data_IF_559396680911
#
_entry.id   IF_559396680911
#
_cell.length_a   1.000
_cell.length_b   1.000
_cell.length_c   1.000
_cell.angle_alpha   90.00
_cell.angle_beta   90.00
_cell.angle_gamma   90.00
#
_symmetry.space_group_name_H-M   'P 1'
#
loop_
_entity.id
_entity.type
_entity.pdbx_description
1 polymer ?
#
# COMPACT_ATOMS: atom_id res chain seq x y z
N UNK A 1 4.36 -13.49 19.04
CA UNK A 1 5.29 -13.44 19.02
C UNK A 1 5.00 -11.61 18.40
N UNK A 2 6.41 -11.13 17.99
CA UNK A 2 6.36 -9.74 18.04
C UNK A 2 6.21 -9.60 16.54
N UNK A 3 5.19 -8.41 16.45
CA UNK A 3 4.75 -8.39 15.02
C UNK A 3 5.62 -7.35 14.10
N UNK A 4 6.25 -7.46 12.66
CA UNK A 4 6.88 -6.68 12.47
C UNK A 4 6.10 -5.10 11.67
N UNK A 5 6.37 -4.04 12.77
CA UNK A 5 5.67 -2.95 12.26
C UNK A 5 6.15 -2.18 11.20
N UNK A 6 4.77 -1.53 10.57
CA UNK A 6 5.56 -0.72 8.84
C UNK A 6 5.26 0.53 8.95
N UNK A 7 6.31 1.04 8.43
CA UNK A 7 6.71 0.30 7.38
C UNK A 7 8.16 -0.14 7.57
N UNK A 8 8.60 -0.61 6.37
CA UNK A 8 10.00 -1.28 6.39
C UNK A 8 10.82 -1.20 5.11
N UNK A 9 12.37 -1.55 5.60
CA UNK A 9 13.20 -1.16 4.28
C UNK A 9 13.46 -2.95 3.51
N UNK A 10 12.83 -2.64 2.76
CA UNK A 10 13.10 -4.10 1.83
C UNK A 10 14.69 -4.57 1.35
N UNK A 11 15.04 -5.42 2.27
CA UNK A 11 16.66 -5.33 1.64
C UNK A 11 16.14 -6.94 0.64
N UNK A 12 16.30 -6.67 -0.36
CA UNK A 12 16.05 -7.48 -2.31
C UNK A 12 16.80 -8.48 -1.60
N UNK A 13 18.02 -8.64 -1.49
CA UNK A 13 18.94 -10.01 -1.38
C UNK A 13 18.25 -10.60 -0.13
N UNK A 14 17.73 -10.41 0.74
CA UNK A 14 16.66 -11.03 1.79
C UNK A 14 15.37 -11.65 1.55
N UNK A 15 14.66 -10.98 0.74
CA UNK A 15 13.79 -11.39 -0.50
C UNK A 15 13.43 -12.84 -0.88
N UNK A 16 12.68 -13.53 -0.31
CA UNK A 16 12.85 -15.23 -0.58
C UNK A 16 11.64 -15.70 -1.68
N UNK A 17 12.14 -15.96 -3.19
CA UNK A 17 11.13 -15.77 -3.75
C UNK A 17 10.38 -17.31 -3.84
N UNK A 18 9.21 -17.24 -4.07
CA UNK A 18 7.68 -18.10 -3.65
C UNK A 18 7.32 -18.64 -4.22
N UNK A 19 6.87 -19.87 -5.05
CA UNK A 19 6.20 -19.57 -5.93
C UNK A 19 5.04 -20.01 -5.75
N UNK A 20 4.46 -20.11 -4.51
CA UNK A 20 3.19 -19.90 -4.31
C UNK A 20 2.47 -18.47 -4.36
N UNK A 21 3.36 -17.64 -4.66
CA UNK A 21 2.66 -16.23 -4.99
C UNK A 21 2.45 -16.28 -6.64
N UNK A 22 0.91 -15.99 -6.51
CA UNK A 22 0.55 -15.86 -7.60
C UNK A 22 0.55 -14.29 -8.44
N UNK A 23 0.33 -14.43 -10.01
CA UNK A 23 -0.55 -13.04 -10.21
C UNK A 23 -1.34 -12.12 -9.38
N UNK A 24 -1.13 -11.27 -8.92
CA UNK A 24 -2.19 -10.74 -8.10
C UNK A 24 -3.39 -10.22 -9.66
N UNK A 25 -4.57 -10.27 -9.15
CA UNK A 25 -5.90 -9.67 -10.22
C UNK A 25 -6.34 -8.76 -9.52
N UNK A 26 -6.70 -7.63 -9.96
CA UNK A 26 -6.89 -6.31 -9.99
C UNK A 26 -7.94 -6.08 -10.25
N UNK A 27 -9.10 -5.23 -9.64
CA UNK A 27 -10.62 -5.25 -10.49
C UNK A 27 -11.08 -3.66 -9.96
N UNK A 28 -10.46 -2.70 -10.56
CA UNK A 28 -10.35 -1.47 -10.02
C UNK A 28 -11.25 -0.41 -10.92
N UNK A 29 -11.69 -1.44 -12.44
CA UNK A 29 -12.33 -0.62 -13.55
C UNK A 29 -13.78 -0.03 -12.85
N UNK A 30 -14.33 -0.63 -12.08
CA UNK A 30 -15.88 0.17 -11.48
C UNK A 30 -15.25 0.64 -10.50
N UNK A 31 -14.38 0.72 -9.65
CA UNK A 31 -14.00 1.61 -8.94
C UNK A 31 -14.02 3.59 -9.14
N UNK A 32 -14.88 4.15 -8.00
CA UNK A 32 -15.17 5.35 -8.29
C UNK A 32 -14.64 5.93 -7.06
N UNK A 33 -14.06 7.01 -7.14
CA UNK A 33 -13.53 7.99 -5.57
C UNK A 33 -14.58 8.52 -5.61
N UNK A 34 -15.10 8.59 -4.46
CA UNK A 34 -16.38 9.82 -3.99
C UNK A 34 -16.20 11.20 -2.86
N UNK A 35 -14.65 11.06 -2.51
CA UNK A 35 -14.73 12.02 -1.31
C UNK A 35 -12.54 12.01 -1.31
N UNK A 36 -12.55 13.38 -1.22
CA UNK A 36 -11.44 13.49 -0.81
C UNK A 36 -10.87 14.41 0.46
N UNK A 37 -10.42 14.10 0.96
CA UNK A 37 -9.91 14.78 2.59
C UNK A 37 -8.63 15.04 2.81
N UNK A 38 -8.42 16.23 3.33
CA UNK A 38 -6.97 16.71 4.22
C UNK A 38 -7.22 15.96 5.36
N UNK A 39 -7.08 14.82 6.07
CA UNK A 39 -7.34 14.38 7.41
C UNK A 39 -6.24 15.79 8.44
N UNK A 40 -5.63 16.33 7.69
CA UNK A 40 -4.79 17.62 8.91
C UNK A 40 -2.97 17.01 8.89
N UNK A 41 -3.15 15.26 8.36
CA UNK A 41 -1.90 14.80 8.18
C UNK A 41 -1.41 14.11 7.40
N UNK A 42 -2.70 13.63 6.66
CA UNK A 42 -2.55 13.46 4.68
C UNK A 42 -3.66 13.20 3.90
N UNK A 43 -3.27 12.99 2.73
CA UNK A 43 -4.72 12.95 2.09
C UNK A 43 -5.20 11.72 1.93
N UNK A 44 -6.65 11.71 1.65
CA UNK A 44 -7.64 10.51 2.03
C UNK A 44 -8.02 10.66 0.86
N UNK A 45 -8.88 9.62 0.35
CA UNK A 45 -9.34 8.98 -0.98
C UNK A 45 -10.30 8.11 -0.87
N UNK A 46 -11.94 8.40 -0.39
CA UNK A 46 -12.73 6.92 -0.71
C UNK A 46 -12.61 6.54 -2.07
N UNK A 47 -13.42 5.13 -1.93
CA UNK A 47 -13.43 4.99 -2.75
C UNK A 47 -14.95 3.84 -3.19
N UNK A 48 -15.75 3.81 -3.58
CA UNK A 48 -16.68 3.15 -3.92
C UNK A 48 -16.14 1.85 -5.50
N UNK A 49 -17.00 0.15 -4.63
CA UNK A 49 -16.03 -0.51 -5.82
C UNK A 49 -14.77 -0.49 -5.78
N UNK A 50 -14.39 -2.25 -6.51
CA UNK A 50 -13.06 -2.16 -6.41
C UNK A 50 -13.06 -3.04 -5.82
N UNK A 51 -11.67 -4.12 -6.12
CA UNK A 51 -11.20 -5.56 -5.36
C UNK A 51 -10.12 -5.62 -5.91
N UNK A 52 -9.17 -6.87 -4.92
CA UNK A 52 -8.44 -7.33 -5.46
C UNK A 52 -8.86 -8.74 -5.02
N UNK A 53 -7.82 -9.80 -5.80
CA UNK A 53 -8.07 -11.37 -5.70
C UNK A 53 -6.62 -11.45 -6.11
N UNK A 54 -6.45 -12.94 -6.26
CA UNK A 54 -5.68 -13.53 -6.57
C UNK A 54 -4.45 -13.66 -6.11
N UNK A 55 -2.88 -14.25 -6.83
CA UNK A 55 -1.78 -14.00 -5.88
C UNK A 55 -1.99 -14.81 -4.66
N UNK A 56 -1.46 -14.38 -3.52
CA UNK A 56 -1.86 -15.76 -2.59
C UNK A 56 -3.19 -15.31 -1.43
N UNK A 57 -4.24 -14.19 -2.15
CA UNK A 57 -5.30 -13.86 -1.18
C UNK A 57 -5.92 -14.77 -1.32
N UNK A 58 -7.06 -15.45 0.12
CA UNK A 58 -7.72 -16.57 -0.12
C UNK A 58 -8.92 -16.11 -0.35
N UNK A 59 -9.49 -14.89 -1.00
CA UNK A 59 -10.63 -14.26 -1.70
C UNK A 59 -10.58 -13.16 -2.28
N UNK A 60 -11.46 -12.24 -2.28
CA UNK A 60 -11.75 -10.98 -2.76
C UNK A 60 -11.44 -9.91 -1.67
N UNK A 61 -10.45 -8.73 -1.52
CA UNK A 61 -10.67 -7.76 -0.39
C UNK A 61 -11.15 -6.65 -1.57
N UNK A 62 -11.90 -5.68 -0.85
CA UNK A 62 -12.45 -4.69 -1.47
C UNK A 62 -11.65 -3.80 -1.01
N UNK A 63 -11.57 -2.30 -2.03
CA UNK A 63 -10.78 -1.20 -1.75
C UNK A 63 -11.70 -0.70 -1.19
N UNK A 64 -11.11 -0.09 -0.36
CA UNK A 64 -11.75 1.10 0.88
C UNK A 64 -11.19 2.52 0.28
N UNK A 65 -9.80 2.93 1.22
CA UNK A 65 -9.28 4.33 0.76
C UNK A 65 -7.70 3.71 -0.05
N UNK A 66 -7.38 4.97 -0.55
CA UNK A 66 -6.19 5.10 -0.72
C UNK A 66 -5.86 6.36 0.61
N UNK A 67 -4.50 6.30 -0.16
CA UNK A 67 -3.54 6.99 1.95
C UNK A 67 -2.28 8.21 0.70
N UNK A 68 -2.19 9.39 0.52
CA UNK A 68 -0.64 9.34 -0.09
C UNK A 68 -0.04 10.14 0.71
N UNK A 69 1.04 10.13 0.38
CA UNK A 69 2.55 10.65 1.64
C UNK A 69 3.16 10.98 0.88
N UNK A 70 4.01 12.28 1.42
CA UNK A 70 4.98 12.49 0.86
C UNK A 70 6.08 13.44 1.87
N UNK A 71 7.22 13.85 1.16
CA UNK A 71 8.19 14.82 2.20
C UNK A 71 8.51 15.59 1.96
N UNK A 72 9.34 16.39 2.47
CA UNK A 72 9.65 17.69 2.26
C UNK A 72 10.50 18.15 1.09
N UNK A 73 11.00 16.96 0.56
CA UNK A 73 12.09 17.42 -0.25
C UNK A 73 11.90 16.31 -1.43
N UNK A 74 11.55 16.53 -2.88
CA UNK A 74 10.97 15.49 -3.94
C UNK A 74 11.85 14.05 -3.89
N UNK A 75 13.02 14.00 -3.29
CA UNK A 75 13.46 12.69 -3.19
C UNK A 75 13.67 12.17 -2.08
N UNK A 76 12.31 12.76 -0.83
CA UNK A 76 12.92 11.69 0.18
C UNK A 76 11.50 11.59 0.96
N UNK A 77 10.18 11.03 0.45
CA UNK A 77 8.81 10.58 0.93
C UNK A 77 8.19 9.85 0.97
N UNK A 78 9.10 8.82 0.44
CA UNK A 78 8.25 7.49 0.67
C UNK A 78 8.18 6.80 2.35
N UNK A 79 7.70 6.25 2.64
CA UNK A 79 7.64 5.04 4.17
C UNK A 79 8.34 3.98 3.62
N UNK A 80 8.22 3.21 2.87
CA UNK A 80 8.82 1.90 2.48
C UNK A 80 10.09 2.34 2.09
N UNK A 81 11.22 1.36 1.87
CA UNK A 81 12.42 1.96 1.33
C UNK A 81 12.59 -0.07 0.95
N UNK A 82 13.49 0.55 -0.45
CA UNK A 82 14.02 -1.20 -1.37
C UNK A 82 15.33 -0.66 -1.36
N UNK A 83 16.37 -1.12 -0.64
CA UNK A 83 17.52 -1.46 -0.15
C UNK A 83 17.99 0.07 -0.22
N UNK A 84 17.17 0.47 1.28
CA UNK A 84 17.67 1.42 1.60
C UNK A 84 17.09 2.91 0.75
N UNK A 85 16.91 2.83 -0.39
CA UNK A 85 16.60 3.43 -1.07
C UNK A 85 14.78 4.59 -0.91
N UNK A 86 14.88 5.35 -0.52
CA UNK A 86 13.38 6.37 -0.64
C UNK A 86 12.95 7.06 -1.66
N UNK A 87 12.05 6.71 -2.20
CA UNK A 87 11.07 7.04 -3.37
C UNK A 87 10.79 8.52 -2.83
N UNK A 88 10.08 9.28 -3.48
CA UNK A 88 9.99 10.67 -3.29
C UNK A 88 8.14 10.81 -2.93
N UNK A 89 7.59 9.73 -3.11
CA UNK A 89 6.32 9.75 -2.59
C UNK A 89 5.88 8.27 -2.27
N UNK A 90 4.72 7.99 -1.46
CA UNK A 90 3.99 6.64 -1.63
C UNK A 90 2.67 6.93 -1.83
N UNK A 91 1.66 5.54 -2.52
CA UNK A 91 0.40 5.58 -2.01
C UNK A 91 -0.12 4.57 -1.81
N UNK A 92 -0.67 4.79 -0.54
CA UNK A 92 -1.25 3.00 -0.08
C UNK A 92 -2.38 2.60 -0.28
N UNK A 93 -3.24 2.15 -0.92
CA UNK A 93 -4.03 1.07 -1.36
C UNK A 93 -5.03 0.35 -0.01
N UNK A 94 -5.92 1.16 0.83
CA UNK A 94 -6.42 0.09 1.93
C UNK A 94 -7.50 -0.89 1.25
N UNK A 95 -7.57 -2.17 1.70
CA UNK A 95 -8.53 -3.13 1.29
C UNK A 95 -8.61 -3.93 2.49
N UNK A 96 -10.12 -4.79 2.49
CA UNK A 96 -10.58 -5.36 3.75
C UNK A 96 -11.32 -6.49 2.98
N UNK A 97 -11.61 -7.23 4.20
CA UNK A 97 -11.71 -8.90 3.79
C UNK A 97 -13.42 -8.85 4.07
N UNK A 98 -14.37 -8.18 2.86
CA UNK A 98 -15.58 -8.11 3.03
C UNK A 98 -16.22 -9.36 3.24
N UNK A 99 -15.61 -10.23 2.72
CA UNK A 99 -16.14 -11.96 2.35
C UNK A 99 -16.53 -12.48 3.39
N UNK A 100 -15.67 -11.90 4.86
CA UNK A 100 -15.54 -12.50 5.80
C UNK A 100 -15.61 -11.72 6.86
N UNK A 101 -15.82 -10.44 7.02
CA UNK A 101 -15.99 -9.67 8.26
C UNK A 101 -17.34 -8.65 7.64
N UNK A 102 -17.92 -8.13 8.51
CA UNK A 102 -18.86 -6.99 8.32
C UNK A 102 -18.95 -5.81 8.28
N UNK A 103 -17.80 -5.03 7.99
CA UNK A 103 -16.89 -3.78 7.99
C UNK A 103 -15.56 -3.90 8.24
N UNK A 104 -14.99 -2.66 7.71
CA UNK A 104 -13.81 -2.48 7.71
C UNK A 104 -12.97 -2.28 9.59
N UNK A 105 -14.01 -1.90 10.24
CA UNK A 105 -13.34 -1.65 11.48
C UNK A 105 -13.41 -3.41 12.25
N UNK A 106 -14.36 -4.05 11.61
CA UNK A 106 -14.38 -5.60 12.37
C UNK A 106 -13.45 -5.88 11.57
N UNK A 107 -13.04 -5.75 10.46
CA UNK A 107 -11.77 -6.60 9.46
C UNK A 107 -10.46 -6.35 10.27
N UNK A 108 -10.13 -5.08 11.06
CA UNK A 108 -8.91 -4.58 11.36
C UNK A 108 -8.58 -5.25 12.86
N UNK A 109 -9.69 -5.95 13.38
CA UNK A 109 -9.48 -6.59 14.60
C UNK A 109 -8.75 -8.07 13.90
N UNK A 110 -8.38 -8.28 12.92
CA UNK A 110 -8.06 -9.82 12.71
C UNK A 110 -6.91 -9.52 11.84
N UNK A 111 -6.19 -10.67 11.76
CA UNK A 111 -4.74 -10.75 10.98
C UNK A 111 -4.64 -10.91 9.55
N UNK A 112 -6.29 -11.35 9.17
CA UNK A 112 -6.29 -11.22 7.65
C UNK A 112 -7.16 -10.58 7.47
N UNK A 113 -7.56 -9.24 7.95
CA UNK A 113 -8.69 -8.40 7.79
C UNK A 113 -7.96 -7.16 6.54
N UNK A 114 -7.04 -7.20 6.54
CA UNK A 114 -6.47 -5.87 5.94
C UNK A 114 -5.64 -6.24 5.21
N UNK A 115 -5.33 -5.57 3.88
CA UNK A 115 -4.13 -5.56 2.66
C UNK A 115 -4.31 -4.41 2.48
N UNK A 116 -2.54 -3.84 2.26
CA UNK A 116 -2.58 -2.78 1.57
C UNK A 116 -1.48 -2.67 0.80
N UNK A 117 -1.51 -2.30 -0.53
CA UNK A 117 -1.22 -2.07 -1.54
C UNK A 117 -0.05 -0.90 -1.77
N UNK A 118 0.67 -0.72 -1.65
CA UNK A 118 1.88 0.20 -2.04
C UNK A 118 2.65 0.72 -3.29
N UNK A 119 2.42 2.06 -3.49
CA UNK A 119 2.82 2.17 -5.27
C UNK A 119 3.83 3.45 -4.26
N UNK A 120 5.23 3.47 -5.17
CA UNK A 120 5.90 4.01 -5.11
C UNK A 120 5.71 5.69 -6.08
N UNK A 121 6.00 6.71 -5.59
CA UNK A 121 5.83 7.88 -6.63
C UNK A 121 7.38 8.14 -6.36
N UNK A 122 7.94 8.31 -8.16
CA UNK A 122 9.06 9.35 -7.93
C UNK A 122 9.15 9.92 -9.34
N UNK A 123 9.74 11.24 -8.43
CA UNK A 123 9.56 12.42 -9.66
C UNK A 123 10.64 12.80 -10.58
N UNK A 124 10.25 12.96 -11.63
CA UNK A 124 10.86 13.26 -13.13
C UNK A 124 10.85 14.12 -14.14
N UNK A 125 11.12 14.26 -14.68
CA UNK A 125 10.79 15.49 -15.97
C UNK A 125 9.12 14.91 -16.37
N UNK A 126 8.52 13.98 -16.11
CA UNK A 126 7.57 14.05 -17.00
C UNK A 126 5.98 14.18 -15.98
N UNK A 127 5.20 14.64 -16.42
CA UNK A 127 4.15 15.16 -15.74
C UNK A 127 2.88 14.37 -15.79
N UNK A 128 2.15 13.57 -14.94
CA UNK A 128 1.47 12.26 -14.75
C UNK A 128 -0.09 13.36 -15.20
N UNK A 129 -0.70 12.62 -16.02
CA UNK A 129 -1.93 13.56 -16.40
C UNK A 129 -2.81 12.59 -15.83
N UNK A 130 -3.01 11.55 -15.56
CA UNK A 130 -3.61 10.63 -14.00
C UNK A 130 -3.28 11.02 -12.98
N UNK A 131 -2.19 11.55 -12.60
CA UNK A 131 -1.99 11.94 -10.97
C UNK A 131 -2.61 13.41 -10.65
N UNK A 132 -2.72 14.10 -11.69
CA UNK A 132 -3.25 15.19 -11.81
C UNK A 132 -4.27 15.81 -11.47
N UNK A 133 -5.28 14.67 -12.14
CA UNK A 133 -6.80 14.24 -11.31
C UNK A 133 -6.52 14.90 -9.70
N UNK A 134 -5.67 14.00 -9.13
CA UNK A 134 -5.78 14.13 -7.81
C UNK A 134 -5.16 15.31 -7.57
N UNK A 135 -4.64 16.14 -8.26
CA UNK A 135 -3.59 17.48 -7.42
C UNK A 135 -4.57 18.56 -7.74
N UNK A 136 -5.98 18.38 -8.99
CA UNK A 136 -6.45 19.16 -9.17
C UNK A 136 -7.98 19.69 -8.24
N UNK A 137 -7.62 18.55 -7.09
CA UNK A 137 -8.79 18.34 -6.15
C UNK A 137 -7.68 19.33 -5.08
N UNK A 138 -6.95 19.99 -4.80
CA UNK A 138 -6.43 19.95 -3.63
C UNK A 138 -6.87 21.33 -2.84
N UNK A 139 -6.67 22.37 -3.61
CA UNK A 139 -7.64 24.01 -3.34
C UNK A 139 -8.63 23.74 -2.77
N UNK A 140 -9.32 22.45 -2.79
CA UNK A 140 -10.49 22.16 -2.31
C UNK A 140 -10.44 21.90 -0.74
N UNK A 141 -9.51 21.03 -0.65
CA UNK A 141 -9.39 20.85 1.17
C UNK A 141 -7.97 21.39 1.53
N UNK A 142 -7.92 22.48 1.73
CA UNK A 142 -6.61 23.34 1.99
C UNK A 142 -6.21 23.09 3.71
N UNK A 143 -7.55 23.33 4.19
CA UNK A 143 -7.33 23.44 5.41
C UNK A 143 -7.80 21.76 6.22
N UNK A 144 -6.97 21.86 7.34
CA UNK A 144 -7.26 20.45 7.73
C UNK A 144 -8.83 19.70 8.09
N UNK A 145 -8.75 18.60 7.82
CA UNK A 145 -10.10 18.05 8.22
C UNK A 145 -11.31 18.87 7.32
N UNK A 146 -11.07 19.29 6.13
CA UNK A 146 -11.49 19.51 5.13
C UNK A 146 -11.93 18.62 4.02
N UNK A 147 -12.86 18.28 3.59
CA UNK A 147 -13.68 16.90 2.91
C UNK A 147 -14.05 17.55 1.90
N UNK A 148 -14.39 16.96 0.50
CA UNK A 148 -15.16 17.55 -0.52
C UNK A 148 -15.07 16.33 -1.32
N UNK A 149 -16.48 16.57 -2.36
CA UNK A 149 -16.83 15.48 -3.21
C UNK A 149 -15.02 15.07 -4.53
N UNK A 150 -15.13 14.38 -4.81
CA UNK A 150 -14.11 14.05 -5.90
C UNK A 150 -14.26 14.37 -6.89
N UNK A 151 -14.04 15.47 -7.58
CA UNK A 151 -14.97 16.31 -8.80
C UNK A 151 -14.06 15.87 -9.96
N UNK A 152 -14.05 14.77 -10.49
CA UNK A 152 -13.28 14.19 -12.02
C UNK A 152 -13.35 13.00 -12.20
N UNK A 153 -13.57 12.37 -13.40
CA UNK A 153 -13.66 11.42 -13.87
C UNK A 153 -11.97 10.93 -13.44
N UNK A 154 -12.04 9.66 -13.10
CA UNK A 154 -10.78 9.15 -12.36
C UNK A 154 -11.17 7.59 -12.38
N UNK A 155 -9.75 7.05 -13.61
CA UNK A 155 -9.77 5.41 -12.96
C UNK A 155 -8.20 5.17 -12.57
N UNK A 156 -8.52 4.27 -11.62
CA UNK A 156 -7.32 4.47 -10.22
C UNK A 156 -6.00 3.04 -11.13
N UNK A 157 -6.94 2.17 -12.12
CA UNK A 157 -5.59 1.79 -12.89
C UNK A 157 -4.87 2.36 -13.60
N UNK A 158 -5.46 3.32 -13.96
CA UNK A 158 -4.16 4.68 -14.46
C UNK A 158 -3.27 4.89 -13.51
N UNK A 159 -3.36 4.42 -12.28
CA UNK A 159 -1.67 4.89 -11.45
C UNK A 159 -1.30 3.47 -11.52
N UNK A 160 -1.55 2.48 -12.22
CA UNK A 160 -0.96 1.58 -11.49
C UNK A 160 0.49 1.03 -12.08
N UNK A 161 2.10 0.63 -11.31
CA UNK A 161 2.76 0.93 -12.41
C UNK A 161 2.65 -0.24 -13.49
N UNK A 162 4.03 0.12 -14.16
CA UNK A 162 4.04 -0.98 -15.76
C UNK A 162 4.32 -2.35 -15.60
N UNK A 163 4.83 -2.57 -14.57
CA UNK A 163 4.84 -4.22 -13.93
C UNK A 163 4.09 -4.12 -12.48
N UNK A 164 3.77 -5.40 -12.57
CA UNK A 164 3.14 -5.93 -11.39
C UNK A 164 3.81 -6.92 -10.54
N UNK A 165 5.36 -7.00 -10.60
CA UNK A 165 6.06 -7.71 -9.79
C UNK A 165 5.76 -7.18 -7.93
N UNK A 166 6.22 -7.91 -7.09
CA UNK A 166 5.41 -7.46 -6.11
C UNK A 166 6.29 -8.08 -4.65
N UNK A 167 6.81 -7.77 -3.74
CA UNK A 167 6.97 -8.00 -2.50
C UNK A 167 5.74 -7.74 -1.47
N UNK A 168 6.12 -9.12 -0.64
CA UNK A 168 4.55 -8.85 0.43
C UNK A 168 5.29 -9.54 1.53
N UNK A 169 5.03 -8.80 2.86
CA UNK A 169 5.26 -9.10 4.08
C UNK A 169 4.15 -8.75 4.91
N UNK A 170 3.85 -9.44 6.00
CA UNK A 170 2.96 -9.14 7.19
C UNK A 170 3.51 -7.89 8.14
N UNK A 171 2.77 -6.91 8.47
CA UNK A 171 3.30 -5.74 9.03
C UNK A 171 2.33 -5.26 9.63
N UNK A 172 1.90 -3.96 10.06
CA UNK A 172 0.63 -3.25 10.37
C UNK A 172 0.64 -2.04 9.88
N UNK A 173 -0.76 -1.15 9.95
CA UNK A 173 -0.86 -0.08 9.01
C UNK A 173 0.26 0.67 9.89
N UNK A 174 0.02 1.86 8.76
CA UNK A 174 1.17 2.55 8.77
C UNK A 174 1.20 3.66 10.64
N UNK A 175 0.02 3.57 10.98
CA UNK A 175 -0.20 4.27 12.00
C UNK A 175 0.08 3.32 13.45
N UNK A 176 0.20 1.77 12.67
CA UNK A 176 0.19 0.94 14.08
C UNK A 176 -1.03 0.21 14.94
N UNK A 177 -1.96 0.47 14.13
CA UNK A 177 -3.22 0.39 15.16
C UNK A 177 -3.78 -0.56 14.60
N UNK A 178 -3.71 -1.59 13.41
CA UNK A 178 -3.88 -2.78 13.35
C UNK A 178 -2.96 -3.69 12.79
N UNK A 179 -2.93 -4.71 12.35
CA UNK A 179 -2.30 -5.87 11.83
C UNK A 179 -2.95 -5.35 9.95
N UNK A 180 -1.53 -5.60 9.03
CA UNK A 180 -2.10 -5.76 7.77
C UNK A 180 -0.74 -6.60 6.73
N UNK A 181 -1.53 -6.94 5.82
CA UNK A 181 -0.71 -7.35 5.26
C UNK A 181 -0.20 -6.61 3.73
N UNK A 182 0.89 -6.75 3.41
CA UNK A 182 1.38 -5.56 2.31
C UNK A 182 2.01 -6.23 1.19
N UNK A 183 1.42 -5.49 -0.19
CA UNK A 183 2.04 -6.02 -1.23
C UNK A 183 2.72 -4.61 -1.58
N UNK A 184 4.16 -4.11 -1.90
CA UNK A 184 4.62 -3.60 -2.60
C UNK A 184 5.21 -3.62 -4.02
N UNK A 185 4.64 -2.95 -4.56
CA UNK A 185 5.14 -2.74 -6.14
C UNK A 185 6.69 -1.66 -6.19
N UNK A 186 7.59 -2.47 -7.05
CA UNK A 186 8.87 -1.87 -6.35
C UNK A 186 9.19 -1.00 -7.84
N UNK A 187 8.46 -0.86 -8.76
CA UNK A 187 8.61 -0.03 -10.14
C UNK A 187 7.75 0.85 -9.55
N UNK A 188 8.16 2.13 -9.79
CA UNK A 188 7.52 3.43 -9.18
C UNK A 188 6.66 3.91 -10.37
N UNK A 189 5.62 5.17 -10.06
CA UNK A 189 4.63 5.71 -11.06
C UNK A 189 5.80 7.02 -11.11
N UNK A 190 5.58 7.64 -12.41
CA UNK A 190 6.49 8.92 -12.48
C UNK A 190 5.79 9.86 -12.48
N UNK A 191 5.98 11.03 -11.87
CA UNK A 191 5.12 12.24 -11.68
C UNK A 191 6.38 13.14 -11.73
N UNK A 192 6.16 14.69 -11.64
CA UNK A 192 6.41 15.95 -12.40
C UNK A 192 6.56 16.84 -10.36
N UNK A 193 7.64 17.40 -10.19
CA UNK A 193 7.89 17.80 -8.96
C UNK A 193 6.86 19.36 -8.79
N UNK A 194 6.12 20.00 -9.93
CA UNK A 194 5.46 20.92 -9.50
C UNK A 194 3.75 20.23 -8.58
N UNK A 195 3.81 18.76 -9.18
CA UNK A 195 2.30 17.62 -8.88
C UNK A 195 2.76 17.42 -7.36
N UNK A 196 3.71 17.02 -7.24
CA UNK A 196 3.92 16.90 -5.70
C UNK A 196 4.36 17.98 -4.53
N UNK A 197 4.89 18.85 -5.04
CA UNK A 197 4.83 20.25 -4.48
C UNK A 197 3.38 20.68 -3.81
N UNK A 198 2.39 20.80 -5.06
CA UNK A 198 1.01 21.24 -4.27
C UNK A 198 0.83 20.45 -3.05
N UNK A 199 1.16 19.38 -2.82
CA UNK A 199 0.75 18.54 -1.55
C UNK A 199 0.70 19.06 -0.59
N UNK A 200 2.17 19.82 -0.53
CA UNK A 200 2.77 20.45 0.91
C UNK A 200 2.32 21.70 0.93
N UNK A 201 1.41 22.31 0.41
CA UNK A 201 0.42 24.04 0.58
C UNK A 201 -0.42 23.36 1.34
N UNK A 202 -1.07 22.18 1.40
CA UNK A 202 -2.22 21.75 2.74
C UNK A 202 -1.77 21.91 4.00
N UNK A 203 -2.47 22.25 5.05
CA UNK A 203 -2.38 22.73 6.45
C UNK A 203 -2.60 21.71 7.32
N UNK A 204 -1.96 21.57 7.96
CA UNK A 204 -1.68 20.45 9.19
C UNK A 204 -3.12 20.61 10.22
N UNK A 205 -3.11 19.72 10.97
CA UNK A 205 -4.00 20.20 12.28
C UNK A 205 -3.45 20.47 13.20
N UNK A 206 -1.71 20.65 12.63
CA UNK A 206 -1.03 20.90 14.21
C UNK A 206 -1.00 22.57 14.17
N UNK A 207 -1.14 23.31 15.40
CA UNK A 207 -0.74 24.70 15.16
C UNK A 207 0.44 24.96 16.13
N UNK A 208 0.51 26.03 15.64
CA UNK A 208 2.14 26.70 16.84
C UNK A 208 1.80 28.20 16.89
N UNK A 209 0.85 28.37 18.06
CA UNK A 209 0.79 30.02 18.64
C UNK A 209 0.08 30.52 17.67
N UNK A 210 -1.16 29.59 17.22
CA UNK A 210 -2.18 29.66 17.09
C UNK A 210 -2.29 29.83 15.36
N UNK A 211 -1.38 29.24 14.48
CA UNK A 211 -1.28 29.27 13.05
C UNK A 211 -0.89 28.58 12.63
N UNK A 212 -2.18 27.06 11.92
CA UNK A 212 -1.55 26.06 11.17
C UNK A 212 -0.54 26.30 10.45
N UNK A 213 0.04 25.16 10.60
CA UNK A 213 1.13 25.06 9.99
C UNK A 213 1.31 23.89 8.42
N UNK A 214 1.67 24.31 7.36
CA UNK A 214 1.55 23.03 5.55
C UNK A 214 2.16 21.71 6.47
N UNK A 215 1.52 20.96 5.92
CA UNK A 215 1.87 19.35 5.90
C UNK A 215 3.14 19.45 4.98
N UNK A 216 4.99 20.12 4.99
CA UNK A 216 5.32 20.08 4.54
C UNK A 216 6.15 18.32 4.18
N UNK A 217 5.91 17.53 5.10
CA UNK A 217 6.30 15.92 4.90
C UNK A 217 5.31 14.92 5.71
N UNK A 218 5.29 13.61 5.61
CA UNK A 218 3.90 12.94 6.24
C UNK A 218 4.53 11.16 6.79
N UNK A 219 5.73 11.17 6.08
CA UNK A 219 6.13 9.59 5.56
C UNK A 219 6.60 9.31 7.26
N UNK A 220 6.63 8.25 7.28
CA UNK A 220 7.35 7.61 8.22
C UNK A 220 8.36 6.64 8.20
N UNK A 221 9.56 6.69 9.06
CA UNK A 221 10.77 6.02 8.65
C UNK A 221 10.48 4.87 9.38
N UNK A 222 10.92 3.80 8.57
CA UNK A 222 10.89 2.33 9.00
C UNK A 222 11.21 1.81 9.95
N UNK A 223 10.67 0.68 10.81
CA UNK A 223 10.96 0.54 12.05
C UNK A 223 11.83 -0.39 12.26
N UNK A 224 12.47 -1.14 13.29
CA UNK A 224 13.56 -1.85 12.83
C UNK A 224 12.99 -3.28 12.84
N UNK A 225 13.81 -3.24 11.79
CA UNK A 225 13.72 -4.81 11.21
C UNK A 225 13.47 -6.22 12.03
N UNK A 226 12.55 -6.79 12.06
CA UNK A 226 12.73 -7.94 12.69
C UNK A 226 12.65 -8.89 11.81
N UNK A 227 12.72 -9.79 11.65
CA UNK A 227 13.00 -10.37 10.54
C UNK A 227 11.64 -10.91 10.18
N UNK A 228 11.70 -9.82 9.37
CA UNK A 228 10.51 -9.84 8.12
C UNK A 228 10.85 -10.97 7.12
N UNK A 229 10.08 -11.29 6.76
CA UNK A 229 10.10 -11.45 5.57
C UNK A 229 9.17 -11.42 4.59
N UNK A 230 10.04 -11.19 3.74
CA UNK A 230 9.56 -11.00 2.55
C UNK A 230 9.38 -12.05 1.48
N UNK A 231 8.48 -11.53 0.55
CA UNK A 231 8.85 -12.71 0.14
C UNK A 231 8.66 -11.54 -1.46
N UNK A 232 9.03 -11.89 -1.58
CA UNK A 232 9.15 -11.66 -3.17
C UNK A 232 8.34 -12.13 -4.02
N UNK A 233 7.73 -11.58 -4.40
CA UNK A 233 7.00 -12.50 -5.18
C UNK A 233 7.56 -11.79 -6.89
N UNK A 234 7.70 -12.21 -7.13
CA UNK A 234 8.39 -11.85 -8.29
C UNK A 234 7.95 -12.48 -9.66
N UNK A 235 7.31 -12.05 -9.80
CA UNK A 235 6.66 -12.99 -10.96
C UNK A 235 7.88 -13.79 -11.80
N UNK A 236 8.71 -13.23 -11.69
CA UNK A 236 9.73 -13.91 -12.64
C UNK A 236 10.01 -14.87 -12.14
N UNK A 237 9.70 -15.06 -11.23
CA UNK A 237 9.92 -16.21 -10.45
C UNK A 237 11.46 -16.89 -10.69
N UNK A 238 12.20 -16.73 -10.47
CA UNK A 238 12.96 -17.23 -10.29
C UNK A 238 13.17 -17.90 -9.32
N UNK A 239 13.29 -19.02 -8.87
CA UNK A 239 12.87 -19.67 -8.70
C UNK A 239 13.83 -19.75 -6.91
N UNK A 240 13.79 -19.70 -6.29
CA UNK A 240 14.80 -20.06 -5.83
C UNK A 240 14.35 -20.05 -4.66
N UNK A 241 14.39 -20.79 -4.61
CA UNK A 241 13.57 -21.00 -3.05
C UNK A 241 14.65 -21.61 -2.01
N UNK A 242 15.04 -20.64 -1.55
CA UNK A 242 15.88 -21.19 -0.53
C UNK A 242 14.93 -21.20 0.74
N UNK A 243 14.91 -22.30 0.87
CA UNK A 243 14.46 -22.80 2.05
C UNK A 243 14.54 -22.02 2.96
N UNK A 244 14.08 -21.43 3.35
CA UNK A 244 14.62 -20.55 4.88
C UNK A 244 13.75 -20.94 4.80
N UNK A 245 14.21 -21.38 5.32
CA UNK A 245 13.60 -21.95 6.81
C UNK A 245 12.88 -21.17 8.02
N UNK A 246 13.67 -20.82 8.14
CA UNK A 246 13.11 -19.93 9.19
C UNK A 246 12.44 -18.51 8.56
N UNK A 247 11.98 -18.54 8.31
CA UNK A 247 11.28 -17.65 7.80
C UNK A 247 10.01 -18.00 7.27
N UNK A 248 9.23 -19.28 7.68
CA UNK A 248 8.43 -19.54 7.45
C UNK A 248 7.37 -19.41 8.25
N UNK A 249 8.00 -19.21 9.67
CA UNK A 249 6.85 -19.02 10.97
C UNK A 249 5.49 -17.54 10.54
N UNK A 250 5.95 -16.85 9.91
CA UNK A 250 5.88 -15.58 10.04
C UNK A 250 4.50 -15.40 8.78
N UNK A 251 4.88 -15.76 7.30
CA UNK A 251 4.51 -15.86 6.29
C UNK A 251 3.54 -17.55 6.31
N UNK A 252 3.67 -18.25 7.07
CA UNK A 252 3.68 -19.52 6.55
C UNK A 252 2.16 -19.56 8.23
N UNK A 253 2.37 -19.11 8.87
CA UNK A 253 1.28 -18.56 9.30
C UNK A 253 0.10 -17.64 8.74
N UNK A 254 0.44 -16.69 8.01
CA UNK A 254 -0.90 -15.93 7.29
C UNK A 254 -0.99 -16.96 6.20
N UNK A 255 -0.21 -17.44 5.69
CA UNK A 255 -0.82 -18.34 4.24
C UNK A 255 -1.17 -19.65 4.64
N UNK A 256 -0.84 -20.38 5.78
CA UNK A 256 -1.96 -21.07 6.23
C UNK A 256 -3.22 -21.23 6.53
N UNK A 257 -3.44 -20.07 6.66
CA UNK A 257 -4.73 -19.58 6.89
C UNK A 257 -5.45 -19.72 5.23
N UNK A 258 -4.25 -19.03 4.96
CA UNK A 258 -4.87 -19.06 3.44
C UNK A 258 -5.06 -20.25 2.60
N UNK A 259 -3.91 -21.23 2.70
CA UNK A 259 -3.79 -22.54 2.53
C UNK A 259 -5.21 -23.32 2.59
N UNK A 260 -5.58 -23.40 4.17
CA UNK A 260 -7.09 -24.15 4.54
C UNK A 260 -7.74 -23.65 3.75
N UNK A 261 -8.21 -22.14 3.64
CA UNK A 261 -9.34 -21.63 3.31
C UNK A 261 -8.66 -22.54 1.91
N UNK A 262 -8.04 -22.44 1.52
CA UNK A 262 -7.98 -23.32 0.21
C UNK A 262 -7.64 -24.16 0.08
N UNK A 263 -7.59 -24.76 1.01
CA UNK A 263 -7.28 -25.73 1.02
C UNK A 263 -7.50 -26.83 0.16
N UNK A 264 -8.66 -26.17 0.65
CA UNK A 264 -9.16 -27.42 -0.18
C UNK A 264 -9.27 -27.04 -1.78
N UNK A 265 -8.73 -26.13 -1.74
CA UNK A 265 -8.31 -26.30 -2.70
C UNK A 265 -7.44 -26.11 -3.75
N UNK A 266 -6.72 -26.22 -3.00
CA UNK A 266 -6.03 -26.46 -3.69
C UNK A 266 -4.48 -26.84 -3.52
N UNK A 267 -5.10 -27.06 -2.52
CA UNK A 267 -4.37 -27.13 -2.51
C UNK A 267 -3.48 -27.11 -2.68
N UNK A 268 -3.22 -27.26 -3.24
CA UNK A 268 -2.39 -27.34 -3.67
C UNK A 268 -1.90 -26.84 -4.17
N UNK A 269 -2.40 -26.30 -4.06
CA UNK A 269 -1.98 -25.79 -4.86
C UNK A 269 -1.10 -25.01 -4.11
N UNK A 270 -1.03 -25.23 -3.59
CA UNK A 270 -0.20 -24.93 -3.07
C UNK A 270 0.86 -25.31 -3.07
N UNK A 271 0.74 -26.26 -2.62
CA UNK A 271 1.21 -26.48 -3.04
C UNK A 271 1.84 -26.62 -3.18
N UNK A 272 1.93 -26.41 -4.04
CA UNK A 272 2.18 -26.54 -4.57
C UNK A 272 2.84 -26.66 -4.73
N UNK A 273 3.55 -25.87 -4.24
CA UNK A 273 4.06 -25.51 -4.56
C UNK A 273 4.19 -25.77 -3.88
N UNK A 274 4.98 -26.49 -3.66
CA UNK A 274 5.53 -26.33 -3.90
C UNK A 274 5.51 -26.64 -3.93
#
# INVERSE_FOLDING_TARGET
MPQQLSPINIETKKAISDARLKTLDIHYNESKPTTIQNTGKLVRINFKGGYISGGFLPNEYVLSTIHIYWGKEDDYGSNHLIDVYKYSGEINLVHWNKKKYSSYEEAKKHDDGIIIIAIFLQVSDHKNVYFQKIVNQLDSIRSANMSAPFDSVFYLDNLLPSTLDYFTYLGTTINHSADAAWIIFPTPINIHSDQLSKFRTLLSSSNHEGKPHYITENYRNPXXXXXXXXXXXXXXXXXXXXXXXXRENYFXKWXSXLREXXXSXXXXXXXXXX
#
